data_IF_841283475166
#
_entry.id   IF_841283475166
#
_cell.length_a   1.000
_cell.length_b   1.000
_cell.length_c   1.000
_cell.angle_alpha   90.00
_cell.angle_beta   90.00
_cell.angle_gamma   90.00
#
_symmetry.space_group_name_H-M   'P 1'
#
loop_
_entity.id
_entity.type
_entity.pdbx_description
1 polymer ?
#
# COMPACT_ATOMS: atom_id res chain seq x y z
N UNK A 1 -21.13 -4.57 -3.48
CA UNK A 1 -19.84 -4.36 -4.04
C UNK A 1 -19.16 -5.42 -4.33
N UNK A 2 -18.90 -5.88 -6.14
CA UNK A 2 -18.48 -6.70 -6.34
C UNK A 2 -17.32 -6.71 -6.74
N UNK A 3 -16.37 -6.57 -6.36
CA UNK A 3 -14.55 -6.24 -6.10
C UNK A 3 -14.48 -7.04 -5.40
N UNK A 4 -13.86 -8.53 -6.53
CA UNK A 4 -12.90 -9.34 -5.54
C UNK A 4 -11.32 -9.22 -5.47
N UNK A 5 -10.84 -8.75 -4.82
CA UNK A 5 -9.14 -8.87 -4.85
C UNK A 5 -8.52 -10.30 -5.78
N UNK A 6 -9.02 -11.35 -5.29
CA UNK A 6 -8.66 -12.96 -5.67
C UNK A 6 -8.41 -13.04 -7.45
N UNK A 7 -8.97 -11.64 -8.16
CA UNK A 7 -9.21 -11.93 -9.61
C UNK A 7 -7.54 -11.03 -9.65
N UNK A 8 -7.11 -10.13 -8.89
CA UNK A 8 -6.16 -9.08 -9.04
C UNK A 8 -4.86 -9.54 -8.57
N UNK A 9 -4.67 -10.72 -7.47
CA UNK A 9 -3.41 -10.70 -5.80
C UNK A 9 -2.31 -10.93 -6.61
N UNK A 10 -1.60 -10.37 -6.32
CA UNK A 10 -0.33 -10.22 -7.02
C UNK A 10 0.50 -9.64 -8.09
N UNK A 11 -0.82 -8.48 -8.62
CA UNK A 11 -0.40 -8.02 -9.98
C UNK A 11 1.08 -7.06 -9.44
N UNK A 12 1.20 -5.60 -10.37
CA UNK A 12 1.79 -4.89 -10.31
C UNK A 12 1.68 -3.83 -9.22
N UNK A 13 0.29 -3.95 -9.19
CA UNK A 13 -0.01 -2.51 -8.22
C UNK A 13 0.14 -3.51 -6.99
N UNK A 14 -0.49 -4.55 -6.22
CA UNK A 14 0.14 -5.17 -4.95
C UNK A 14 1.79 -5.32 -4.74
N UNK A 15 2.32 -5.81 -6.07
CA UNK A 15 3.92 -5.73 -5.72
C UNK A 15 4.60 -4.14 -5.26
N UNK A 16 4.06 -3.26 -5.68
CA UNK A 16 4.82 -1.65 -4.86
C UNK A 16 4.02 -1.69 -4.07
N UNK A 17 2.94 -1.24 -3.70
CA UNK A 17 2.12 -1.32 -2.15
C UNK A 17 3.13 -2.53 -0.96
N UNK A 18 2.55 -3.79 -1.70
CA UNK A 18 3.54 -4.74 -0.03
C UNK A 18 4.65 -4.93 -0.36
N UNK A 19 6.14 -4.28 -1.38
CA UNK A 19 7.09 -3.66 -1.03
C UNK A 19 7.43 -2.58 -0.20
N UNK A 20 6.16 -1.16 -0.14
CA UNK A 20 6.24 -0.42 0.81
C UNK A 20 5.92 -0.67 1.78
N UNK A 21 4.76 -1.57 1.98
CA UNK A 21 4.21 -2.19 3.38
C UNK A 21 5.21 -2.51 4.21
N UNK A 22 6.01 -3.37 3.41
CA UNK A 22 6.89 -4.58 4.37
C UNK A 22 8.38 -3.57 4.53
N UNK A 23 8.39 -2.87 4.15
CA UNK A 23 9.67 -2.24 4.35
C UNK A 23 9.40 -1.07 5.04
N UNK A 24 8.16 0.01 5.81
CA UNK A 24 7.49 0.12 6.44
C UNK A 24 7.71 -0.35 8.03
N UNK A 25 7.19 -1.59 8.15
CA UNK A 25 6.89 -2.71 8.87
C UNK A 25 8.22 -3.34 9.22
N UNK A 26 9.50 -3.54 8.39
CA UNK A 26 10.60 -3.94 8.88
C UNK A 26 11.20 -2.10 9.63
N UNK A 27 11.29 -0.87 9.11
CA UNK A 27 11.57 -0.48 10.10
C UNK A 27 10.90 0.04 11.37
N UNK A 28 9.85 -0.14 11.79
CA UNK A 28 8.77 -0.22 13.00
C UNK A 28 9.51 -1.16 13.99
N UNK A 29 9.84 -2.83 13.26
CA UNK A 29 10.09 -3.51 13.65
C UNK A 29 11.25 -3.28 14.45
N UNK A 30 12.19 -2.68 13.83
CA UNK A 30 13.73 -2.29 14.09
C UNK A 30 14.17 -1.78 15.65
N UNK A 31 12.81 -0.87 16.03
CA UNK A 31 12.69 -0.49 17.71
C UNK A 31 12.23 -1.33 18.28
N UNK A 32 12.52 -1.69 19.77
CA UNK A 32 11.90 -2.72 20.71
C UNK A 32 10.50 -2.08 21.07
N UNK A 33 10.17 -0.86 21.30
CA UNK A 33 8.67 -0.38 21.91
C UNK A 33 7.98 -1.10 20.71
N UNK A 34 6.67 -1.44 21.02
CA UNK A 34 5.71 -2.19 20.84
C UNK A 34 5.17 -1.39 19.72
N UNK A 35 4.18 -1.71 18.32
CA UNK A 35 4.00 -0.85 17.79
C UNK A 35 1.92 -1.37 17.10
N UNK A 36 1.27 -0.54 16.42
CA UNK A 36 0.03 -1.18 15.72
C UNK A 36 0.01 -1.04 14.65
N UNK A 37 -0.23 -2.05 13.59
CA UNK A 37 -1.11 -1.76 12.32
C UNK A 37 -2.45 -1.81 12.35
N UNK A 38 -2.82 -0.62 11.43
CA UNK A 38 -4.37 -0.70 11.05
C UNK A 38 -4.65 -0.81 9.60
N UNK A 39 -5.50 -1.61 9.36
CA UNK A 39 -5.77 -1.74 7.60
C UNK A 39 -7.10 -2.14 8.04
N UNK A 40 -7.45 -0.79 7.18
CA UNK A 40 -9.11 -0.33 6.69
C UNK A 40 -10.05 -1.19 5.91
N UNK A 41 -8.97 -1.73 5.05
CA UNK A 41 -9.03 -2.75 3.99
C UNK A 41 -8.73 -3.93 3.45
N UNK A 42 -8.91 -4.69 4.48
CA UNK A 42 -8.05 -5.92 4.79
C UNK A 42 -8.28 -7.03 4.02
N UNK A 43 -9.45 -7.25 3.05
CA UNK A 43 -9.55 -8.60 2.91
C UNK A 43 -9.92 -9.60 3.13
N UNK A 44 -8.81 -10.67 2.20
CA UNK A 44 -8.77 -12.20 3.32
C UNK A 44 -8.15 -12.87 3.46
N UNK A 45 -6.91 -11.56 3.56
CA UNK A 45 -5.17 -11.60 4.14
C UNK A 45 -4.77 -12.56 3.00
N UNK A 46 -4.64 -13.65 2.53
CA UNK A 46 -3.82 -14.30 1.35
C UNK A 46 -4.87 -14.69 0.58
N UNK A 47 -4.13 -15.02 -1.15
CA UNK A 47 -4.74 -15.33 -2.26
C UNK A 47 -4.14 -16.91 -2.78
N UNK A 48 -5.32 -17.59 -2.98
CA UNK A 48 -5.06 -18.99 -3.39
C UNK A 48 -4.83 -18.56 -5.28
N UNK A 49 -3.62 -18.72 -5.73
CA UNK A 49 -3.17 -17.78 -7.22
C UNK A 49 -3.35 -19.24 -7.91
N UNK A 50 -3.49 -20.55 -7.39
CA UNK A 50 -4.49 -21.80 -7.66
C UNK A 50 -5.91 -21.94 -8.13
N UNK A 51 -6.54 -21.11 -7.50
CA UNK A 51 -8.27 -20.84 -7.38
C UNK A 51 -8.74 -20.76 -9.36
N UNK A 52 -9.70 -20.39 -9.45
CA UNK A 52 -10.42 -20.45 -10.40
C UNK A 52 -10.43 -18.64 -11.05
N UNK A 53 -10.22 -18.00 -9.78
CA UNK A 53 -10.36 -16.37 -9.66
C UNK A 53 -9.22 -16.20 -10.50
N UNK A 54 -8.33 -16.66 -9.99
CA UNK A 54 -6.45 -16.34 -10.48
C UNK A 54 -6.32 -16.88 -11.89
N UNK A 55 -6.92 -18.12 -11.64
CA UNK A 55 -6.58 -18.72 -13.37
C UNK A 55 -7.55 -17.73 -14.58
N UNK A 56 -8.74 -17.27 -14.26
CA UNK A 56 -9.28 -16.59 -15.20
C UNK A 56 -8.88 -15.16 -15.25
N UNK A 57 -8.02 -15.16 -14.40
CA UNK A 57 -7.22 -13.25 -14.40
C UNK A 57 -6.10 -13.68 -13.79
N UNK A 58 -4.87 -14.26 -14.87
CA UNK A 58 -3.46 -14.48 -13.64
C UNK A 58 -2.60 -13.01 -14.11
N UNK A 59 -3.48 -11.86 -13.60
CA UNK A 59 -2.47 -10.93 -13.38
C UNK A 59 -1.03 -11.02 -12.63
N UNK A 60 -0.90 -11.99 -11.68
CA UNK A 60 0.34 -12.16 -11.11
C UNK A 60 1.37 -12.72 -11.51
N UNK A 61 1.04 -13.31 -12.83
CA UNK A 61 2.45 -14.03 -13.61
C UNK A 61 2.89 -12.57 -14.19
N UNK A 62 2.60 -11.39 -14.85
CA UNK A 62 2.67 -10.42 -15.21
C UNK A 62 3.22 -9.10 -14.07
N UNK A 63 3.12 -9.76 -12.69
CA UNK A 63 3.35 -9.26 -11.47
C UNK A 63 4.28 -9.49 -10.66
N UNK A 64 4.09 -10.35 -9.67
CA UNK A 64 5.03 -10.96 -9.09
C UNK A 64 6.02 -12.04 -9.82
N UNK A 65 5.49 -12.69 -10.23
CA UNK A 65 5.72 -13.92 -11.31
C UNK A 65 6.86 -13.22 -11.82
N UNK A 66 6.73 -12.06 -12.80
CA UNK A 66 7.81 -11.28 -13.59
C UNK A 66 9.19 -10.93 -11.99
N UNK A 67 8.84 -10.00 -11.40
CA UNK A 67 9.96 -10.04 -9.84
C UNK A 67 10.83 -11.25 -9.65
N UNK A 68 9.94 -12.55 -9.67
CA UNK A 68 10.66 -13.94 -9.23
C UNK A 68 11.63 -14.36 -10.22
N UNK A 69 10.82 -13.88 -11.42
CA UNK A 69 12.10 -14.57 -12.46
C UNK A 69 13.19 -13.39 -13.06
N UNK A 70 13.24 -12.30 -12.42
CA UNK A 70 13.75 -11.39 -12.79
C UNK A 70 15.39 -11.59 -12.15
N UNK A 71 16.59 -10.77 -13.20
CA UNK A 71 17.55 -10.78 -12.11
C UNK A 71 17.70 -9.18 -11.69
N UNK A 72 18.03 -9.33 -10.47
CA UNK A 72 18.30 -7.93 -9.30
C UNK A 72 19.68 -7.44 -9.04
N UNK A 73 19.42 -6.30 -9.28
CA UNK A 73 20.95 -5.34 -8.48
C UNK A 73 20.81 -5.68 -7.36
N UNK A 74 22.10 -5.91 -6.75
CA UNK A 74 22.20 -5.73 -5.01
C UNK A 74 21.62 -4.99 -4.10
N UNK A 75 21.31 -2.97 -4.21
CA UNK A 75 20.29 -2.96 -3.72
C UNK A 75 19.04 -2.70 -4.26
N UNK A 76 18.24 -3.21 -5.72
CA UNK A 76 17.05 -3.42 -5.08
C UNK A 76 16.76 -4.93 -4.28
N UNK A 77 17.71 -6.12 -4.35
CA UNK A 77 17.11 -7.30 -3.75
C UNK A 77 17.32 -7.34 -2.15
N UNK A 78 18.04 -5.98 -1.59
CA UNK A 78 18.53 -5.80 -0.47
C UNK A 78 17.14 -5.01 0.05
N UNK A 79 16.31 -3.98 -1.11
CA UNK A 79 15.04 -3.29 -0.64
C UNK A 79 14.02 -4.55 -0.67
N UNK A 80 13.76 -5.39 -1.75
CA UNK A 80 12.86 -6.23 -1.76
C UNK A 80 13.05 -7.56 -0.77
N UNK A 81 14.23 -7.69 -0.14
CA UNK A 81 14.51 -8.79 0.78
C UNK A 81 13.20 -9.05 1.68
N UNK A 82 12.20 -7.97 2.59
CA UNK A 82 11.56 -8.27 3.83
C UNK A 82 10.40 -8.69 2.89
N UNK A 83 10.11 -7.85 1.81
CA UNK A 83 8.77 -8.75 1.52
C UNK A 83 9.06 -10.12 0.35
N UNK A 84 10.28 -10.30 -0.01
CA UNK A 84 10.58 -11.71 -0.98
C UNK A 84 10.48 -12.93 0.19
N UNK A 85 11.71 -12.39 0.93
CA UNK A 85 12.35 -13.19 2.38
C UNK A 85 10.19 -13.64 2.99
N UNK A 86 9.57 -13.42 2.81
CA UNK A 86 8.06 -13.80 3.62
C UNK A 86 7.05 -14.16 2.75
N UNK A 87 7.45 -14.03 0.97
CA UNK A 87 6.79 -14.38 -0.13
C UNK A 87 7.36 -16.24 -0.26
N UNK A 88 8.52 -16.22 0.00
CA UNK A 88 9.16 -17.62 0.15
C UNK A 88 9.26 -18.39 0.97
N UNK A 89 9.09 -17.70 2.47
CA UNK A 89 8.48 -18.52 3.11
C UNK A 89 6.71 -18.76 3.56
N UNK A 90 6.65 -18.21 2.82
CA UNK A 90 4.52 -19.17 2.21
C UNK A 90 4.77 -20.08 1.44
N UNK A 91 5.63 -19.74 0.36
CA UNK A 91 5.55 -20.71 -0.84
C UNK A 91 6.99 -21.48 -0.83
N UNK A 92 7.38 -22.67 -0.13
CA UNK A 92 8.69 -23.14 0.04
C UNK A 92 8.93 -24.39 -1.39
N UNK A 93 8.10 -24.00 -2.26
CA UNK A 93 7.91 -24.61 -3.92
C UNK A 93 7.54 -23.40 -4.60
N UNK A 94 6.56 -24.30 -5.44
CA UNK A 94 5.87 -23.14 -6.07
C UNK A 94 5.26 -22.22 -5.70
N UNK A 95 5.22 -21.09 -6.30
CA UNK A 95 4.59 -19.72 -6.25
C UNK A 95 2.97 -20.13 -6.25
N UNK A 96 2.42 -20.35 -4.97
CA UNK A 96 1.08 -20.91 -5.27
C UNK A 96 -0.09 -20.49 -4.14
N UNK A 97 0.47 -19.31 -3.25
CA UNK A 97 -0.30 -18.62 -2.44
C UNK A 97 0.40 -17.23 -2.66
N UNK A 98 -0.24 -16.19 -2.40
CA UNK A 98 -0.07 -14.50 -2.49
C UNK A 98 -0.52 -14.19 -1.34
N UNK A 99 0.47 -13.38 -0.24
CA UNK A 99 -0.19 -12.36 0.72
C UNK A 99 -0.80 -11.06 0.14
N UNK A 100 -1.92 -11.05 1.14
CA UNK A 100 -2.14 -9.93 1.11
C UNK A 100 -2.00 -8.54 2.37
N UNK A 101 -2.27 -7.86 2.45
CA UNK A 101 -1.31 -7.00 3.52
C UNK A 101 -1.28 -7.16 5.22
N UNK A 102 -2.56 -8.10 5.29
CA UNK A 102 -2.70 -8.89 6.76
C UNK A 102 -2.05 -9.85 7.45
N UNK A 103 -2.01 -10.62 5.95
CA UNK A 103 -0.66 -11.48 5.96
C UNK A 103 0.60 -11.70 5.86
N UNK A 104 1.28 -10.09 5.70
CA UNK A 104 2.39 -9.60 5.46
C UNK A 104 2.66 -8.98 6.66
N UNK A 105 1.50 -8.31 7.32
CA UNK A 105 1.50 -7.20 8.43
C UNK A 105 1.89 -8.32 9.70
N UNK A 106 1.04 -9.83 9.58
CA UNK A 106 1.06 -10.60 10.94
C UNK A 106 2.56 -11.76 10.57
N UNK A 107 3.09 -11.59 9.52
CA UNK A 107 4.38 -12.25 9.03
C UNK A 107 5.46 -11.49 9.69
N UNK A 108 5.62 -10.21 9.95
CA UNK A 108 6.89 -9.37 9.98
C UNK A 108 6.51 -8.58 11.44
N UNK A 109 5.03 -8.74 11.87
CA UNK A 109 4.57 -8.05 13.29
C UNK A 109 5.34 -9.13 14.33
N UNK A 110 5.74 -8.57 15.48
CA UNK A 110 6.92 -9.66 16.66
C UNK A 110 5.60 -9.90 17.25
N UNK A 111 5.85 -10.57 18.12
CA UNK A 111 4.83 -10.75 19.65
C UNK A 111 4.24 -9.86 20.45
N UNK A 112 4.86 -8.77 20.25
CA UNK A 112 4.83 -7.37 21.20
C UNK A 112 3.91 -6.48 20.73
N UNK A 113 3.44 -6.62 19.10
CA UNK A 113 2.85 -6.01 18.23
C UNK A 113 1.69 -6.44 18.11
N UNK A 114 0.89 -5.32 17.56
CA UNK A 114 -0.58 -5.46 17.60
C UNK A 114 -0.64 -4.96 15.96
N UNK A 115 -1.78 -5.92 15.48
CA UNK A 115 -2.86 -5.60 14.18
C UNK A 115 -4.30 -5.48 14.68
N UNK A 116 -4.78 -4.44 14.23
CA UNK A 116 -6.36 -4.23 13.66
C UNK A 116 -6.89 -3.96 11.96
N UNK A 117 -7.39 -5.55 12.13
CA UNK A 117 -8.06 -5.09 10.58
C UNK A 117 -9.24 -5.25 10.40
N UNK A 118 -9.82 -4.21 9.41
CA UNK A 118 -11.26 -3.86 9.08
C UNK A 118 -11.32 -4.38 7.95
N UNK A 119 -12.74 -4.97 7.45
CA UNK A 119 -12.53 -5.66 6.55
C UNK A 119 -14.83 -5.47 5.83
N UNK A 120 -15.20 -4.86 5.40
CA UNK A 120 -16.79 -4.33 5.05
C UNK A 120 -17.14 -5.54 4.86
N UNK A 121 -16.67 -6.30 3.63
CA UNK A 121 -18.15 -7.83 3.71
C UNK A 121 -17.70 -8.59 4.39
N UNK A 122 -19.19 -9.00 4.60
CA UNK A 122 -19.17 -10.23 5.76
C UNK A 122 -18.69 -11.51 5.50
N UNK A 123 -18.12 -11.55 4.11
CA UNK A 123 -17.94 -12.99 3.81
C UNK A 123 -16.45 -13.33 3.46
N UNK A 124 -15.84 -12.16 3.51
CA UNK A 124 -14.57 -11.99 3.58
C UNK A 124 -14.01 -11.66 4.86
N UNK A 125 -14.92 -10.84 5.89
CA UNK A 125 -14.23 -11.08 7.04
C UNK A 125 -14.15 -12.08 8.31
N UNK A 126 -15.46 -12.81 7.45
CA UNK A 126 -15.27 -14.52 8.37
C UNK A 126 -14.29 -15.12 7.79
N UNK A 127 -13.69 -14.92 6.43
CA UNK A 127 -12.59 -15.96 6.57
C UNK A 127 -11.70 -15.44 7.14
N UNK A 128 -10.73 -13.58 7.22
CA UNK A 128 -10.41 -12.72 7.98
C UNK A 128 -10.01 -13.64 9.23
N UNK A 129 -11.15 -13.81 9.66
CA UNK A 129 -11.18 -14.30 11.61
C UNK A 129 -11.09 -15.46 11.45
N UNK A 130 -11.32 -16.89 10.53
CA UNK A 130 -11.06 -17.63 10.62
C UNK A 130 -9.41 -17.81 10.59
N UNK A 131 -8.55 -17.11 9.73
CA UNK A 131 -7.32 -17.50 8.96
C UNK A 131 -6.64 -16.59 10.72
N UNK A 132 -6.83 -15.73 11.32
CA UNK A 132 -6.07 -15.36 12.38
C UNK A 132 -7.09 -15.84 13.82
N UNK A 133 -7.43 -16.86 13.83
CA UNK A 133 -8.29 -17.20 14.99
C UNK A 133 -7.43 -17.64 15.98
N UNK A 134 -5.90 -17.94 15.68
CA UNK A 134 -5.17 -18.25 17.00
C UNK A 134 -4.73 -17.80 17.19
N UNK A 135 -4.28 -16.13 16.49
CA UNK A 135 -3.02 -14.92 16.56
C UNK A 135 -3.78 -13.94 17.59
N UNK A 136 -3.25 -14.10 18.50
CA UNK A 136 -3.87 -13.55 19.68
C UNK A 136 -3.41 -11.56 19.32
N UNK A 137 -2.42 -11.82 18.63
CA UNK A 137 -2.15 -10.02 17.93
C UNK A 137 -2.83 -9.57 17.06
N UNK A 138 -3.74 -10.25 16.28
CA UNK A 138 -4.60 -9.50 15.56
C UNK A 138 -6.06 -9.52 15.88
N UNK A 139 -6.52 -8.61 15.82
CA UNK A 139 -7.98 -8.16 15.93
C UNK A 139 -8.93 -7.89 14.68
N UNK A 140 -10.27 -8.43 14.23
CA UNK A 140 -10.73 -8.56 12.88
C UNK A 140 -11.59 -8.25 13.57
N UNK A 141 -12.28 -7.05 12.39
CA UNK A 141 -13.50 -6.14 12.98
C UNK A 141 -14.12 -6.62 11.36
N UNK A 142 -15.43 -6.37 11.18
CA UNK A 142 -16.43 -6.55 10.50
C UNK A 142 -17.39 -5.43 10.43
N UNK A 143 -16.92 -4.22 9.67
CA UNK A 143 -17.11 -3.24 10.10
C UNK A 143 -16.18 -2.38 8.64
N UNK A 144 -16.95 -1.17 8.09
CA UNK A 144 -16.37 0.29 7.76
C UNK A 144 -14.72 0.72 8.18
N UNK A 145 -13.84 0.19 7.91
CA UNK A 145 -12.95 0.89 8.06
C UNK A 145 -12.44 2.68 7.84
N UNK A 146 -13.09 3.04 6.93
CA UNK A 146 -13.23 4.41 7.05
C UNK A 146 -13.90 5.22 7.77
N UNK A 147 -14.76 4.72 8.49
CA UNK A 147 -16.07 5.22 9.80
C UNK A 147 -15.02 5.05 10.97
N UNK A 148 -14.42 3.48 10.98
CA UNK A 148 -13.76 2.96 12.06
C UNK A 148 -12.22 3.77 12.92
N UNK A 149 -11.66 4.81 11.41
CA UNK A 149 -10.28 5.27 11.54
C UNK A 149 -10.24 6.28 12.60
N UNK A 150 -10.96 7.04 12.75
CA UNK A 150 -10.64 7.73 13.61
C UNK A 150 -10.87 7.73 15.06
N UNK A 151 -11.55 6.55 15.46
CA UNK A 151 -11.52 5.81 16.75
C UNK A 151 -10.74 4.54 17.04
N UNK A 152 -9.93 4.50 15.60
CA UNK A 152 -8.74 3.33 16.46
C UNK A 152 -7.48 4.19 16.55
N UNK A 153 -7.13 5.75 16.14
CA UNK A 153 -6.11 6.22 16.19
C UNK A 153 -6.49 7.38 17.08
N UNK A 154 -5.36 7.76 18.13
CA UNK A 154 -4.13 6.85 18.18
C UNK A 154 -4.00 5.56 19.19
N UNK A 155 -3.12 4.69 18.50
CA UNK A 155 -3.57 3.39 18.97
C UNK A 155 -2.76 3.14 20.49
N UNK A 156 -2.88 2.17 21.05
CA UNK A 156 -2.52 2.25 22.61
C UNK A 156 -0.75 2.40 22.74
N UNK A 157 -0.20 1.85 21.59
CA UNK A 157 1.29 1.50 21.34
C UNK A 157 1.44 2.95 21.26
N UNK A 158 0.90 4.05 21.01
CA UNK A 158 0.94 5.25 20.35
C UNK A 158 2.13 5.49 19.57
N UNK A 159 2.53 4.63 18.21
CA UNK A 159 3.07 3.92 17.37
C UNK A 159 2.75 3.17 16.27
N UNK A 160 2.94 2.89 15.30
CA UNK A 160 2.32 2.34 13.90
C UNK A 160 2.35 2.95 13.10
N UNK A 161 1.01 2.14 11.82
CA UNK A 161 1.04 2.47 10.66
C UNK A 161 -0.14 2.14 10.46
N UNK A 162 -0.87 2.98 9.40
CA UNK A 162 -2.25 2.91 9.02
C UNK A 162 -2.28 2.69 7.76
N UNK A 163 -2.94 1.62 7.05
CA UNK A 163 -2.84 1.50 5.56
C UNK A 163 -4.56 1.28 4.87
N UNK A 164 -4.71 2.46 4.29
CA UNK A 164 -5.95 2.61 3.34
C UNK A 164 -5.58 2.35 2.02
N UNK A 165 -6.56 1.28 1.41
CA UNK A 165 -6.36 0.87 0.16
C UNK A 165 -7.91 0.48 -0.33
N UNK A 166 -8.43 1.20 -0.45
CA UNK A 166 -9.73 0.93 -1.17
C UNK A 166 -9.67 0.34 -2.81
N UNK A 167 -11.19 -0.28 -2.80
CA UNK A 167 -10.99 -1.52 -3.75
C UNK A 167 -11.29 -0.27 -5.62
N UNK A 168 -11.76 1.08 -5.19
CA UNK A 168 -11.70 2.11 -6.19
C UNK A 168 -13.15 1.51 -6.71
N UNK A 169 -14.45 0.74 -6.28
CA UNK A 169 -15.65 1.02 -7.30
C UNK A 169 -16.32 2.26 -7.61
N UNK A 170 -15.98 3.10 -6.44
CA UNK A 170 -16.45 4.16 -6.49
C UNK A 170 -15.98 5.19 -7.03
N UNK A 171 -16.64 6.05 -7.43
CA UNK A 171 -15.89 7.40 -8.72
C UNK A 171 -15.32 8.65 -7.36
N UNK A 172 -16.38 8.81 -6.35
CA UNK A 172 -15.60 9.75 -5.81
C UNK A 172 -14.93 9.29 -4.35
N UNK A 173 -13.97 7.92 -4.34
CA UNK A 173 -13.34 7.16 -3.21
C UNK A 173 -12.76 8.08 -2.72
N UNK A 174 -11.47 8.60 -3.73
CA UNK A 174 -10.72 9.52 -3.27
C UNK A 174 -11.31 10.67 -2.23
N UNK A 175 -12.57 11.21 -2.67
CA UNK A 175 -12.95 12.12 -1.57
C UNK A 175 -13.18 11.74 -0.52
N UNK A 176 -13.94 10.20 -0.42
CA UNK A 176 -14.38 9.08 0.92
C UNK A 176 -13.26 9.37 1.55
N UNK A 177 -11.91 8.93 1.13
CA UNK A 177 -10.48 8.84 1.55
C UNK A 177 -10.09 10.44 2.46
N UNK A 178 -10.27 11.26 1.67
CA UNK A 178 -10.01 12.61 2.48
C UNK A 178 -10.72 12.74 3.55
N UNK A 179 -11.99 12.58 3.72
CA UNK A 179 -12.77 12.62 4.57
C UNK A 179 -12.79 12.12 5.67
N UNK A 180 -11.80 10.75 6.02
CA UNK A 180 -11.90 9.92 6.36
C UNK A 180 -10.54 10.05 7.33
N UNK A 181 -9.32 10.40 6.05
CA UNK A 181 -8.00 10.14 6.80
C UNK A 181 -7.89 12.00 7.17
N UNK A 182 -7.99 13.14 7.13
CA UNK A 182 -7.92 14.15 7.81
C UNK A 182 -8.21 14.15 9.13
N UNK A 183 -9.17 13.78 9.65
CA UNK A 183 -9.65 14.01 10.96
C UNK A 183 -8.37 12.88 11.61
N UNK A 184 -8.11 11.75 11.17
CA UNK A 184 -7.29 10.91 11.85
C UNK A 184 -6.05 11.48 12.03
N UNK A 185 -5.38 11.88 10.90
CA UNK A 185 -4.22 12.52 10.56
C UNK A 185 -4.01 14.01 11.82
N UNK A 186 -5.06 14.47 12.03
CA UNK A 186 -5.53 15.63 12.60
C UNK A 186 -4.91 15.45 14.01
N UNK A 187 -5.59 13.69 14.55
CA UNK A 187 -6.01 13.49 15.76
C UNK A 187 -4.38 12.52 16.14
N UNK A 188 -3.62 11.62 15.35
CA UNK A 188 -2.25 11.05 15.40
C UNK A 188 -1.52 11.67 14.54
N UNK A 189 -0.85 12.81 14.74
CA UNK A 189 -0.26 12.97 13.19
C UNK A 189 1.12 12.55 13.29
N UNK A 190 1.59 11.83 14.25
CA UNK A 190 2.99 11.08 14.31
C UNK A 190 2.69 9.55 14.01
N UNK A 191 1.54 9.05 13.35
CA UNK A 191 1.47 8.04 12.58
C UNK A 191 1.90 8.27 11.62
N UNK A 192 2.52 6.54 10.85
CA UNK A 192 2.80 6.57 9.58
C UNK A 192 1.56 6.19 8.94
N UNK A 193 1.07 6.91 7.66
CA UNK A 193 0.30 6.46 6.92
C UNK A 193 0.47 6.09 5.82
N UNK A 194 -0.23 5.18 4.96
CA UNK A 194 0.38 4.88 3.43
C UNK A 194 -1.39 4.97 3.02
N UNK A 195 -1.77 5.11 1.63
CA UNK A 195 -2.72 5.62 0.97
C UNK A 195 -2.38 4.87 -0.40
N UNK A 196 -2.64 3.47 -0.79
CA UNK A 196 -2.85 3.29 -2.10
C UNK A 196 -3.82 4.10 -3.04
N UNK A 197 -3.60 4.53 -4.46
CA UNK A 197 -4.51 5.43 -5.31
C UNK A 197 -4.30 4.64 -6.41
N UNK A 198 -5.50 4.33 -7.46
CA UNK A 198 -5.47 3.98 -8.60
C UNK A 198 -4.89 5.66 -9.63
N UNK A 199 -3.94 5.14 -10.63
CA UNK A 199 -3.55 6.10 -11.34
C UNK A 199 -4.84 6.39 -12.75
N UNK A 200 -5.77 5.46 -12.48
CA UNK A 200 -6.52 5.29 -13.90
C UNK A 200 -6.93 6.80 -14.30
N UNK A 201 -7.09 7.28 -13.07
CA UNK A 201 -7.52 9.30 -13.51
C UNK A 201 -6.45 10.28 -12.94
N UNK A 202 -5.23 10.09 -13.71
CA UNK A 202 -4.19 11.03 -12.54
C UNK A 202 -4.87 12.33 -12.54
N UNK A 203 -5.79 13.18 -13.70
CA UNK A 203 -5.93 14.49 -13.16
C UNK A 203 -6.78 14.05 -11.28
N UNK A 204 -7.46 13.16 -11.37
CA UNK A 204 -8.42 13.23 -9.78
C UNK A 204 -7.09 12.70 -8.74
N UNK A 205 -6.17 11.94 -9.41
CA UNK A 205 -5.08 11.32 -8.11
C UNK A 205 -4.52 12.67 -8.26
N UNK A 206 -3.29 13.50 -8.94
CA UNK A 206 -2.86 14.67 -8.95
C UNK A 206 -3.46 15.86 -7.91
N UNK A 207 -4.84 15.74 -7.91
CA UNK A 207 -6.05 16.57 -7.39
C UNK A 207 -6.27 16.28 -5.69
N UNK A 208 -5.78 15.08 -5.22
CA UNK A 208 -6.17 14.47 -4.41
C UNK A 208 -4.56 14.47 -3.49
N UNK A 209 -3.30 14.36 -4.18
CA UNK A 209 -2.65 14.39 -3.60
C UNK A 209 -1.88 15.52 -3.49
N UNK A 210 -2.05 16.71 -3.88
CA UNK A 210 -1.98 18.10 -3.99
C UNK A 210 -3.05 18.78 -2.84
N UNK A 211 -4.37 18.48 -2.95
CA UNK A 211 -4.73 19.18 -1.58
C UNK A 211 -4.54 18.35 -0.52
N UNK A 212 -4.04 17.45 -0.06
CA UNK A 212 -3.59 16.73 0.90
C UNK A 212 -2.31 17.05 1.09
N UNK A 213 -1.61 17.21 0.21
CA UNK A 213 -0.09 17.99 0.76
C UNK A 213 -0.38 19.45 1.25
N UNK A 214 -1.20 20.08 0.42
CA UNK A 214 -1.26 21.82 0.85
C UNK A 214 -2.01 21.57 2.29
N UNK A 215 -2.99 20.95 2.63
CA UNK A 215 -3.63 20.94 3.84
C UNK A 215 -3.01 20.51 4.50
N UNK A 216 -2.05 19.43 4.78
CA UNK A 216 -1.09 18.93 5.55
C UNK A 216 0.49 20.00 5.99
N UNK A 217 0.74 20.44 4.55
CA UNK A 217 1.75 21.55 5.25
C UNK A 217 1.35 22.97 5.91
N UNK A 218 0.02 23.69 5.24
CA UNK A 218 -0.65 24.53 5.43
C UNK A 218 -0.92 24.79 6.59
N UNK A 219 -2.00 24.14 7.31
CA UNK A 219 -2.70 23.30 8.19
C UNK A 219 -2.33 22.94 9.11
N UNK A 220 -1.74 21.42 8.58
CA UNK A 220 -1.23 20.71 10.19
C UNK A 220 0.34 21.19 10.74
N UNK A 221 0.64 22.05 9.60
CA UNK A 221 2.45 22.48 9.96
C UNK A 221 3.38 21.39 9.63
N UNK A 222 3.12 20.46 8.34
CA UNK A 222 3.58 19.08 7.94
C UNK A 222 5.11 19.64 7.48
N UNK A 223 6.49 19.08 7.97
CA UNK A 223 7.63 19.50 6.78
C UNK A 223 7.17 18.87 5.83
N UNK A 224 7.50 19.48 4.67
CA UNK A 224 7.61 18.54 3.18
C UNK A 224 8.25 17.18 2.95
N UNK A 225 9.16 16.87 3.78
CA UNK A 225 9.76 15.89 3.59
C UNK A 225 8.72 14.71 4.99
N UNK A 226 7.98 15.20 5.16
CA UNK A 226 7.28 13.87 6.35
C UNK A 226 6.02 13.99 4.86
N UNK A 227 6.00 14.21 3.86
CA UNK A 227 4.95 13.45 2.58
C UNK A 227 5.97 12.66 1.76
N UNK A 228 5.97 11.69 1.22
CA UNK A 228 6.79 10.32 0.00
C UNK A 228 5.75 10.20 -0.63
N UNK A 229 5.68 10.92 -2.07
CA UNK A 229 4.75 9.79 -3.01
C UNK A 229 5.76 8.72 -4.30
N UNK A 230 5.00 7.60 -4.33
CA UNK A 230 5.75 6.49 -5.12
C UNK A 230 4.85 6.26 -6.13
N UNK A 231 4.84 6.58 -7.44
CA UNK A 231 4.14 6.24 -8.56
C UNK A 231 5.33 5.03 -9.53
N UNK A 232 4.11 4.34 -9.62
CA UNK A 232 4.76 3.50 -10.81
C UNK A 232 3.77 3.35 -11.65
N UNK A 233 3.48 3.21 -13.38
CA UNK A 233 3.05 2.64 -14.38
C UNK A 233 3.41 1.66 -14.91
N UNK A 234 2.80 1.06 -15.84
CA UNK A 234 3.32 -0.32 -16.54
C UNK A 234 2.86 -0.15 -18.07
N UNK A 235 2.70 0.99 -18.50
CA UNK A 235 2.25 1.28 -19.86
C UNK A 235 1.57 2.71 -19.90
N UNK A 236 1.56 3.50 -21.06
CA UNK A 236 1.13 4.88 -20.47
C UNK A 236 -0.56 4.77 -20.49
N UNK A 237 -0.57 5.48 -19.68
CA UNK A 237 -1.63 6.20 -18.87
C UNK A 237 -3.20 6.64 -19.36
N UNK A 238 -2.58 7.52 -20.79
CA UNK A 238 -3.46 7.63 -21.66
C UNK A 238 -4.48 6.42 -22.31
N UNK A 239 -3.63 5.19 -22.03
CA UNK A 239 -4.66 4.01 -22.68
C UNK A 239 -5.69 3.49 -21.82
N UNK A 240 -6.40 3.46 -22.84
CA UNK A 240 -8.17 2.98 -22.05
C UNK A 240 -8.34 1.91 -21.92
N UNK A 241 -8.59 1.53 -20.75
CA UNK A 241 -9.19 0.01 -20.19
C UNK A 241 -8.36 -1.17 -18.91
N UNK A 242 -8.01 -1.61 -18.98
CA UNK A 242 -7.30 -1.84 -17.61
C UNK A 242 -6.23 -0.95 -16.52
N UNK A 243 -6.15 -1.12 -15.50
CA UNK A 243 -5.16 -0.32 -14.77
C UNK A 243 -4.04 0.19 -15.40
N UNK A 244 -3.75 0.58 -15.39
CA UNK A 244 -2.13 1.32 -16.43
C UNK A 244 -1.50 1.41 -14.94
N UNK A 245 -1.48 2.03 -13.95
CA UNK A 245 -0.65 2.95 -13.19
C UNK A 245 -1.58 2.88 -11.76
N UNK A 246 -0.54 2.84 -10.67
CA UNK A 246 -0.78 2.68 -9.10
C UNK A 246 0.14 3.56 -7.94
N UNK A 247 -0.43 4.64 -7.51
CA UNK A 247 0.52 5.16 -6.55
C UNK A 247 0.03 5.33 -5.09
N UNK A 248 1.36 4.94 -4.18
CA UNK A 248 1.46 5.06 -2.59
C UNK A 248 1.90 6.24 -2.37
N UNK A 249 1.22 6.88 -1.64
CA UNK A 249 1.98 7.99 -0.27
C UNK A 249 1.72 7.58 1.10
N UNK A 250 2.61 7.91 1.17
CA UNK A 250 3.45 7.73 2.38
C UNK A 250 3.39 9.09 3.80
N UNK A 251 2.67 9.59 4.52
CA UNK A 251 3.02 9.92 5.67
C UNK A 251 3.89 10.12 6.71
N UNK A 252 4.86 10.45 7.26
CA UNK A 252 5.99 10.11 8.20
C UNK A 252 6.17 9.11 7.59
N UNK A 253 6.94 9.00 6.26
CA UNK A 253 8.03 8.02 5.38
C UNK A 253 8.46 7.65 6.75
N UNK A 254 9.44 5.85 7.21
CA UNK A 254 10.47 5.68 7.62
C UNK A 254 11.75 6.58 7.02
N UNK A 255 12.53 6.76 7.98
CA UNK A 255 14.21 7.07 7.18
C UNK A 255 14.11 6.18 6.59
N UNK A 256 15.26 6.79 4.99
CA UNK A 256 15.67 6.17 4.28
C UNK A 256 14.45 5.16 3.32
N UNK A 257 13.34 5.30 3.56
CA UNK A 257 12.33 4.74 2.46
C UNK A 257 12.47 5.05 1.25
N UNK A 258 13.07 6.53 1.16
CA UNK A 258 13.06 7.48 -0.36
C UNK A 258 13.57 7.24 -1.16
N UNK A 259 15.04 7.14 -0.39
CA UNK A 259 16.49 6.28 -0.99
C UNK A 259 16.14 4.66 -1.45
N UNK A 260 15.50 4.30 -0.89
CA UNK A 260 15.29 2.41 -1.40
C UNK A 260 14.19 2.89 -2.75
N UNK A 261 13.41 3.60 -2.68
CA UNK A 261 12.50 3.84 -3.82
C UNK A 261 13.33 4.00 -4.89
N UNK A 262 13.84 5.47 -4.31
CA UNK A 262 14.57 5.62 -6.09
C UNK A 262 15.69 4.73 -6.25
N UNK A 263 16.16 3.97 -5.72
CA UNK A 263 16.37 2.87 -6.02
C UNK A 263 15.53 1.32 -7.06
N UNK A 264 14.74 0.82 -6.04
CA UNK A 264 13.70 0.41 -6.27
C UNK A 264 13.17 0.84 -7.67
N UNK A 265 11.84 1.34 -7.95
CA UNK A 265 11.03 2.01 -8.76
C UNK A 265 11.42 2.00 -10.11
N UNK A 266 12.81 2.64 -10.24
CA UNK A 266 13.19 2.24 -11.93
C UNK A 266 13.11 0.74 -12.43
N UNK A 267 14.01 0.19 -11.74
CA UNK A 267 13.84 -1.70 -11.80
C UNK A 267 12.36 -1.62 -11.86
N UNK A 268 11.58 -1.78 -10.71
CA UNK A 268 10.05 -1.81 -10.84
C UNK A 268 9.34 -2.19 -12.27
N UNK A 269 9.54 -0.03 -12.53
CA UNK A 269 8.67 -0.02 -13.44
C UNK A 269 9.23 -0.44 -15.27
N UNK A 270 10.75 -0.95 -15.15
CA UNK A 270 11.18 -1.64 -16.59
C UNK A 270 10.72 -3.26 -16.49
N UNK A 271 10.94 -3.52 -15.14
CA UNK A 271 10.76 -5.39 -14.77
C UNK A 271 8.87 -5.09 -15.00
N UNK A 272 8.19 -4.83 -14.86
CA UNK A 272 6.74 -4.98 -14.58
C UNK A 272 6.24 -4.06 -16.12
N UNK A 273 6.96 -3.52 -16.77
CA UNK A 273 6.38 -2.95 -17.66
C UNK A 273 5.64 -3.95 -18.70
N UNK A 274 4.15 -3.25 -19.24
CA UNK A 274 3.40 -4.32 -20.28
C UNK A 274 3.21 -3.34 -21.83
N UNK A 275 3.83 -2.13 -21.86
CA UNK A 275 3.82 -1.84 -23.31
C UNK A 275 4.53 -0.47 -23.49
N UNK A 276 4.70 0.22 -24.03
CA UNK A 276 5.24 1.28 -24.21
C UNK A 276 4.90 2.44 -23.65
N UNK A 277 5.19 3.42 -22.89
CA UNK A 277 5.29 4.81 -22.27
C UNK A 277 5.05 4.33 -20.88
N UNK A 278 5.74 3.24 -20.34
CA UNK A 278 5.90 3.33 -18.65
C UNK A 278 6.55 3.95 -17.73
N UNK A 279 6.44 4.17 -16.54
CA UNK A 279 7.37 4.89 -15.90
C UNK A 279 6.93 4.98 -14.56
N UNK A 280 7.85 5.78 -13.84
CA UNK A 280 7.55 5.57 -12.13
C UNK A 280 8.43 6.90 -11.86
N UNK A 281 7.38 7.34 -10.65
CA UNK A 281 7.77 8.49 -9.81
C UNK A 281 8.21 8.60 -8.53
N UNK A 282 9.02 9.21 -7.72
CA UNK A 282 9.37 9.35 -6.30
C UNK A 282 9.72 10.82 -6.22
N UNK A 283 8.93 11.35 -5.59
CA UNK A 283 9.09 12.47 -5.09
C UNK A 283 8.58 12.93 -3.59
N UNK A 284 9.18 13.34 -2.77
CA UNK A 284 8.63 14.93 -1.86
C UNK A 284 7.46 14.95 -2.08
N UNK A 285 7.23 16.04 -0.88
CA UNK A 285 5.82 17.20 -1.05
C UNK A 285 6.36 17.89 -2.31
N UNK A 286 5.52 18.87 -2.95
CA UNK A 286 5.94 19.69 -3.81
C UNK A 286 6.53 21.50 -3.21
N UNK A 287 7.87 21.57 -3.51
CA UNK A 287 8.30 22.91 -2.98
C UNK A 287 7.64 23.73 -3.90
N UNK A 288 8.12 24.82 -2.88
CA UNK A 288 7.24 26.23 -3.25
C UNK A 288 8.38 26.45 -4.78
N UNK A 289 8.84 26.09 -5.22
CA UNK A 289 9.72 26.11 -6.95
C UNK A 289 8.67 25.25 -7.81
N UNK A 290 8.09 23.97 -7.34
CA UNK A 290 7.43 22.99 -7.85
C UNK A 290 6.40 23.75 -8.61
N UNK A 291 5.66 24.58 -7.57
CA UNK A 291 4.29 25.02 -7.81
C UNK A 291 4.49 26.51 -8.75
N UNK A 292 5.50 27.23 -8.38
CA UNK A 292 5.80 28.40 -9.29
C UNK A 292 6.13 27.91 -10.67
N UNK A 293 6.90 27.00 -11.01
CA UNK A 293 6.76 26.33 -12.59
C UNK A 293 5.55 25.58 -13.08
N UNK A 294 4.53 25.27 -11.94
CA UNK A 294 3.48 25.13 -12.66
C UNK A 294 2.82 26.03 -13.17
N UNK A 295 2.31 27.37 -12.67
CA UNK A 295 1.69 27.99 -12.82
C UNK A 295 1.89 28.94 -14.28
N UNK A 296 3.23 28.93 -14.60
CA UNK A 296 4.21 29.83 -15.61
C UNK A 296 3.93 28.90 -16.98
N UNK A 297 3.36 27.88 -16.76
CA UNK A 297 3.35 27.35 -18.75
C UNK A 297 1.59 26.87 -18.69
#
# INVERSE_FOLDING_TARGET
MNYRHAFHAGNFADVVKHAILALCLEHLGAKDKPYRVIDTHAGIGAYDLTSDEARRSPEWVEGIGRILGADMPDDVAAALKPYLDLLASMNPGALTEYPGSPEISARIARPVDRIQLCELHEADARTLERRYARDGRVKVENRDGYKALTGLVPPKEKRGLVLIDPPFEDRDELAHMAEAVMPALKKWPTGTYIFWRSLKNLWAADRFDNGLTEWLITEQGFEPEKILRADLWIRDLASEGKLAGAGVIVINPPWQLEEKLLALMPWLAETLAQGDGYGWRVDGALTEEDVEEADEG
#
